data_IF_348008443484
#
_entry.id   IF_348008443484
#
_cell.length_a   1.000
_cell.length_b   1.000
_cell.length_c   1.000
_cell.angle_alpha   90.00
_cell.angle_beta   90.00
_cell.angle_gamma   90.00
#
_symmetry.space_group_name_H-M   'P 1'
#
loop_
_entity.id
_entity.type
_entity.pdbx_description
1 polymer ?
#
# COMPACT_ATOMS: atom_id res chain seq x y z
N UNK A 1 -17.76 11.32 -31.11
CA UNK A 1 -18.08 11.20 -29.78
C UNK A 1 -16.43 11.14 -29.61
N UNK A 2 -16.32 12.33 -28.13
CA UNK A 2 -14.51 11.28 -27.65
C UNK A 2 -15.17 10.55 -26.93
N UNK A 3 -14.53 9.17 -27.17
CA UNK A 3 -14.68 8.37 -25.90
C UNK A 3 -14.27 8.61 -24.68
N UNK A 4 -14.63 8.96 -23.61
CA UNK A 4 -14.72 9.39 -22.42
C UNK A 4 -13.26 8.08 -21.72
N UNK A 5 -12.52 9.25 -21.69
CA UNK A 5 -10.80 8.49 -21.21
C UNK A 5 -10.93 8.46 -19.87
N UNK A 6 -11.66 7.66 -19.22
CA UNK A 6 -11.76 6.78 -18.04
C UNK A 6 -10.42 5.12 -18.47
N UNK A 7 -9.41 6.40 -17.88
CA UNK A 7 -8.16 5.19 -18.06
C UNK A 7 -8.44 4.53 -17.06
N UNK A 8 -8.45 2.61 -17.37
CA UNK A 8 -8.88 2.02 -16.51
C UNK A 8 -7.42 1.83 -15.48
N UNK A 9 -7.30 2.77 -14.65
CA UNK A 9 -6.20 2.01 -14.11
C UNK A 9 -6.65 1.72 -12.29
N UNK A 10 -6.05 -0.08 -12.68
CA UNK A 10 -6.32 -1.00 -10.83
C UNK A 10 -5.61 -0.49 -10.13
N UNK A 11 -5.80 0.00 -9.16
CA UNK A 11 -4.57 0.22 -8.17
C UNK A 11 -5.01 -0.36 -6.48
N UNK A 12 -3.77 -1.73 -6.68
CA UNK A 12 -3.81 -2.22 -5.88
C UNK A 12 -3.08 -1.84 -4.28
N UNK A 13 -3.94 -2.20 -3.04
CA UNK A 13 -3.31 -1.43 -1.77
C UNK A 13 -2.55 -2.76 -1.04
N UNK A 14 -1.63 -2.36 -0.67
CA UNK A 14 -0.69 -3.74 -0.13
C UNK A 14 0.30 -2.82 1.10
N UNK A 15 0.18 -4.05 2.30
CA UNK A 15 1.61 -3.14 3.19
C UNK A 15 2.20 -4.05 3.12
N UNK A 16 3.59 -2.53 3.30
CA UNK A 16 5.12 -3.40 2.98
C UNK A 16 5.78 -4.65 3.40
N UNK A 17 4.86 -5.66 4.22
CA UNK A 17 5.41 -6.51 4.53
C UNK A 17 5.29 -7.80 3.30
N UNK A 18 6.49 -7.93 3.16
CA UNK A 18 6.71 -9.39 2.17
C UNK A 18 7.51 -10.28 3.51
N UNK A 19 7.64 -10.19 4.48
CA UNK A 19 7.51 -11.34 5.94
C UNK A 19 6.61 -11.89 6.59
N UNK A 20 7.15 -13.05 6.70
CA UNK A 20 5.39 -13.64 7.83
C UNK A 20 5.73 -13.32 9.13
N UNK A 21 5.32 -13.25 10.55
CA UNK A 21 4.81 -12.85 12.10
C UNK A 21 4.19 -13.67 12.33
N UNK A 22 4.36 -14.28 13.66
CA UNK A 22 3.35 -14.40 14.79
C UNK A 22 2.15 -14.50 15.01
N UNK A 23 0.89 -14.98 14.52
CA UNK A 23 -0.05 -14.29 14.60
C UNK A 23 -0.63 -13.50 13.27
N UNK A 24 0.02 -13.49 12.32
CA UNK A 24 -0.25 -12.98 11.32
C UNK A 24 -0.44 -13.83 9.98
N UNK A 25 -0.73 -15.31 9.97
CA UNK A 25 -0.78 -15.86 8.28
C UNK A 25 -2.23 -15.68 7.85
N UNK A 26 -3.44 -15.14 8.24
CA UNK A 26 -3.90 -15.11 7.12
C UNK A 26 -4.43 -13.69 6.90
N UNK A 27 -3.59 -12.72 7.29
CA UNK A 27 -3.57 -11.34 6.80
C UNK A 27 -1.96 -11.31 5.42
N UNK A 28 -1.17 -12.02 6.12
CA UNK A 28 0.03 -12.53 5.38
C UNK A 28 -0.59 -13.22 4.07
N UNK A 29 -0.93 -14.11 4.16
CA UNK A 29 -1.13 -15.23 2.97
C UNK A 29 -2.53 -13.79 1.84
N UNK A 30 -3.62 -13.65 2.71
CA UNK A 30 -3.98 -12.27 1.84
C UNK A 30 -3.32 -11.64 0.83
N UNK A 31 -2.68 -10.71 1.66
CA UNK A 31 -2.03 -9.96 1.18
C UNK A 31 -0.63 -10.33 0.02
N UNK A 32 -0.58 -11.70 0.14
CA UNK A 32 0.80 -12.30 -0.89
C UNK A 32 -0.46 -12.32 -2.09
N UNK A 33 -1.65 -13.18 -1.77
CA UNK A 33 -2.60 -13.52 -3.44
C UNK A 33 -2.96 -12.23 -3.77
N UNK A 34 -3.28 -11.08 -2.93
CA UNK A 34 -3.40 -9.36 -3.62
C UNK A 34 -2.14 -9.38 -4.92
N UNK A 35 -0.50 -9.04 -4.27
CA UNK A 35 0.10 -9.55 -5.58
C UNK A 35 0.49 -10.30 -6.41
N UNK A 36 -0.01 -11.50 -5.85
CA UNK A 36 -0.07 -12.55 -7.12
C UNK A 36 -0.78 -12.02 -8.63
N UNK A 37 -2.31 -11.86 -7.73
CA UNK A 37 -3.47 -11.25 -8.75
C UNK A 37 -2.91 -10.67 -9.70
N UNK A 38 -2.46 -9.18 -8.71
CA UNK A 38 -1.58 -8.19 -9.85
C UNK A 38 -0.37 -7.90 -11.01
N UNK A 39 0.37 -9.26 -10.32
CA UNK A 39 1.19 -10.17 -11.52
C UNK A 39 1.09 -10.66 -12.81
N UNK A 40 -0.33 -11.62 -12.01
CA UNK A 40 -1.57 -12.60 -13.07
C UNK A 40 -1.72 -11.55 -14.59
N UNK A 41 -2.66 -10.16 -13.47
CA UNK A 41 -3.37 -9.74 -14.72
C UNK A 41 -2.54 -8.49 -15.70
N UNK A 42 -1.05 -8.50 -15.16
CA UNK A 42 0.05 -7.96 -16.02
C UNK A 42 0.51 -8.84 -16.95
N UNK A 43 0.30 -10.35 -16.89
CA UNK A 43 0.39 -10.61 -17.98
C UNK A 43 -0.56 -11.14 -18.27
N UNK A 44 -1.59 -10.86 -18.42
CA UNK A 44 -3.05 -11.05 -19.25
C UNK A 44 -3.89 -9.92 -19.82
N UNK A 45 -3.23 -9.11 -19.22
CA UNK A 45 -3.74 -7.62 -19.89
C UNK A 45 -2.56 -7.21 -20.63
N UNK A 46 -1.39 -7.81 -20.92
CA UNK A 46 -0.30 -7.28 -21.93
C UNK A 46 -0.27 -6.79 -23.13
N UNK A 47 -0.33 -5.40 -24.17
CA UNK A 47 -1.04 -5.04 -24.85
C UNK A 47 -2.62 -4.52 -25.04
N UNK A 48 -2.86 -4.51 -23.30
CA UNK A 48 -4.30 -3.66 -23.51
C UNK A 48 -4.07 -2.15 -23.03
N UNK A 49 -4.62 -0.97 -22.94
CA UNK A 49 -4.36 0.21 -22.81
C UNK A 49 -4.91 0.21 -21.53
N UNK A 50 -4.00 -0.83 -20.30
CA UNK A 50 -4.57 -0.78 -18.77
C UNK A 50 -3.00 -0.61 -18.36
N UNK A 51 -3.06 0.18 -17.30
CA UNK A 51 -1.74 -0.03 -15.90
C UNK A 51 -2.46 -0.82 -15.01
N UNK A 52 -1.74 -1.16 -14.78
CA UNK A 52 -1.63 -2.01 -13.07
C UNK A 52 -0.65 -1.87 -11.86
N UNK A 53 -1.05 -0.98 -11.14
CA UNK A 53 -0.02 -0.38 -10.39
C UNK A 53 -0.44 -0.75 -8.97
N UNK A 54 0.78 -1.22 -7.80
CA UNK A 54 0.60 -1.81 -6.23
C UNK A 54 0.89 -0.59 -5.81
N UNK A 55 0.15 -0.16 -4.72
CA UNK A 55 1.06 0.61 -3.77
C UNK A 55 1.44 -0.01 -2.64
N UNK A 56 2.31 -0.11 -1.63
CA UNK A 56 2.35 -0.91 -0.62
C UNK A 56 3.30 0.21 0.36
N UNK A 57 1.98 0.86 0.92
CA UNK A 57 2.41 1.71 2.33
C UNK A 57 2.71 1.25 3.58
N UNK A 58 3.82 1.79 4.18
CA UNK A 58 4.13 1.31 5.65
C UNK A 58 2.98 1.78 6.22
N UNK A 59 4.03 2.16 7.79
CA UNK A 59 3.51 3.12 8.96
C UNK A 59 2.40 4.21 8.18
N UNK A 60 0.80 4.14 8.48
CA UNK A 60 0.44 5.38 8.21
C UNK A 60 -0.13 5.92 9.10
N UNK A 61 -0.41 6.50 9.40
CA UNK A 61 -1.17 7.08 10.67
C UNK A 61 -2.67 7.54 10.24
N UNK A 62 -3.27 6.35 10.13
CA UNK A 62 -5.03 7.27 10.15
C UNK A 62 -5.54 6.57 11.34
N UNK A 63 -6.52 6.88 11.92
CA UNK A 63 -7.34 6.37 12.92
C UNK A 63 -8.39 5.64 13.16
N UNK A 64 -9.01 5.25 11.50
CA UNK A 64 -9.61 4.04 11.43
C UNK A 64 -9.24 2.85 11.45
N UNK A 65 -7.50 3.07 10.47
CA UNK A 65 -6.79 1.58 10.21
C UNK A 65 -6.83 0.94 11.85
N UNK A 66 -6.34 2.15 12.78
CA UNK A 66 -5.58 1.15 13.87
C UNK A 66 -6.88 0.89 15.08
N UNK A 67 -8.20 1.37 14.85
CA UNK A 67 -9.18 1.30 15.36
C UNK A 67 -9.87 -0.11 15.08
N UNK A 68 -9.95 -0.15 13.38
CA UNK A 68 -10.48 -1.50 13.56
C UNK A 68 -9.68 -2.58 13.35
N UNK A 69 -8.07 -2.38 13.14
CA UNK A 69 -7.37 -3.87 13.01
C UNK A 69 -7.20 -3.82 14.63
N UNK A 70 -7.33 -3.39 16.17
CA UNK A 70 -7.73 -3.62 17.28
C UNK A 70 -9.09 -3.90 17.92
N UNK A 71 -10.48 -3.94 16.90
CA UNK A 71 -11.73 -4.21 17.38
C UNK A 71 -11.98 -2.79 18.54
N UNK A 72 -11.62 -1.64 18.17
CA UNK A 72 -12.07 -0.11 18.99
C UNK A 72 -10.81 0.01 19.72
N UNK A 73 -9.80 -1.02 20.29
CA UNK A 73 -9.18 -0.76 21.25
C UNK A 73 -8.14 0.19 20.94
N UNK A 74 -8.17 1.57 21.48
CA UNK A 74 -7.66 2.88 21.24
C UNK A 74 -6.18 2.85 21.76
N UNK A 75 -6.09 2.22 22.50
CA UNK A 75 -4.74 2.11 23.57
C UNK A 75 -3.86 1.24 22.53
N UNK A 76 -4.00 -0.18 22.37
CA UNK A 76 -3.60 -0.63 21.18
C UNK A 76 -3.27 -0.27 20.07
N UNK A 77 -4.41 0.41 19.54
CA UNK A 77 -4.00 1.33 18.24
C UNK A 77 -2.87 2.81 18.63
N UNK A 78 -2.59 3.18 19.80
CA UNK A 78 -1.83 4.25 19.75
C UNK A 78 -0.75 3.61 20.19
N UNK A 79 -0.55 2.51 20.77
CA UNK A 79 0.76 2.13 21.21
C UNK A 79 1.73 1.42 19.67
N UNK A 80 1.01 1.36 18.61
CA UNK A 80 1.59 1.08 17.10
C UNK A 80 2.65 2.28 16.92
N UNK A 81 2.30 3.20 16.96
CA UNK A 81 2.96 4.39 16.96
C UNK A 81 3.68 5.23 17.87
N UNK A 82 3.20 4.66 18.89
CA UNK A 82 4.29 5.10 20.24
C UNK A 82 5.68 5.49 19.84
N UNK A 83 6.42 6.78 20.11
CA UNK A 83 7.39 6.85 19.74
C UNK A 83 8.37 6.84 18.04
N UNK A 84 7.38 6.94 17.21
CA UNK A 84 7.49 6.54 15.48
C UNK A 84 7.59 8.34 15.12
N UNK A 85 8.42 8.57 15.08
CA UNK A 85 8.80 9.90 14.64
C UNK A 85 8.25 10.06 12.93
N UNK A 86 7.24 11.14 13.18
CA UNK A 86 6.45 11.50 11.48
C UNK A 86 6.10 9.86 10.81
N UNK A 87 4.66 8.96 11.37
CA UNK A 87 4.50 8.38 10.17
C UNK A 87 4.06 8.95 9.01
N UNK A 88 3.80 8.00 8.07
CA UNK A 88 2.98 8.49 7.21
C UNK A 88 1.49 8.97 7.30
N UNK A 89 0.86 10.26 6.52
CA UNK A 89 -0.31 10.20 6.39
C UNK A 89 -1.09 9.94 5.13
N UNK A 90 -2.20 9.97 5.22
CA UNK A 90 -3.11 9.62 4.41
C UNK A 90 -2.90 10.60 2.51
N UNK A 91 -2.40 11.87 3.01
CA UNK A 91 -1.88 12.80 2.12
C UNK A 91 -0.47 12.58 1.58
N UNK A 92 0.25 12.00 2.02
CA UNK A 92 1.57 11.37 1.43
C UNK A 92 1.42 9.59 0.78
N UNK A 93 0.18 9.23 1.24
CA UNK A 93 -0.01 8.24 0.00
C UNK A 93 -0.90 8.67 -0.81
N UNK A 94 -1.46 9.63 -0.52
CA UNK A 94 -2.35 9.42 -2.20
C UNK A 94 -1.20 10.67 -2.99
N UNK A 95 -0.62 11.53 -2.74
CA UNK A 95 0.49 12.39 -3.29
C UNK A 95 1.39 11.50 -4.13
N UNK A 96 1.50 9.50 -3.64
CA UNK A 96 1.72 9.13 -4.04
C UNK A 96 1.42 8.01 -5.49
N UNK A 97 0.38 7.83 -4.80
CA UNK A 97 -0.91 7.25 -6.12
C UNK A 97 -1.50 8.36 -7.80
N UNK A 98 -1.32 9.53 -6.91
CA UNK A 98 -1.09 10.58 -8.42
C UNK A 98 -0.11 11.07 -8.83
N UNK A 99 1.07 10.93 -7.95
CA UNK A 99 2.67 10.62 -9.70
C UNK A 99 2.76 9.71 -9.92
N UNK A 100 2.09 8.42 -9.45
CA UNK A 100 2.39 6.99 -10.32
C UNK A 100 0.95 7.19 -11.73
N UNK A 101 -0.03 7.89 -11.56
CA UNK A 101 -1.04 7.90 -12.23
C UNK A 101 -0.64 8.99 -13.44
N UNK A 102 -0.18 9.89 -13.00
CA UNK A 102 0.85 10.93 -13.44
C UNK A 102 1.72 11.19 -14.93
N UNK A 103 2.26 9.59 -15.07
CA UNK A 103 3.33 8.96 -15.90
C UNK A 103 2.77 8.97 -17.12
N UNK A 104 3.50 9.25 -17.93
CA UNK A 104 3.26 8.67 -19.63
C UNK A 104 2.38 7.67 -19.48
N UNK A 105 1.37 7.02 -20.52
CA UNK A 105 0.61 6.43 -20.91
C UNK A 105 1.27 5.07 -21.00
N UNK A 106 2.86 5.40 -21.65
CA UNK A 106 3.49 3.91 -22.03
C UNK A 106 4.42 3.30 -20.42
N UNK A 107 4.39 4.22 -19.39
CA UNK A 107 4.91 4.24 -18.07
C UNK A 107 3.77 3.40 -17.53
N UNK A 108 4.52 1.96 -17.03
CA UNK A 108 3.67 1.45 -15.50
C UNK A 108 4.58 1.14 -14.41
N UNK A 109 4.19 1.94 -13.53
CA UNK A 109 5.30 1.69 -12.05
C UNK A 109 4.60 0.13 -11.64
N UNK A 110 4.97 -0.56 -11.61
CA UNK A 110 4.78 -1.45 -11.30
C UNK A 110 4.15 -2.61 -9.32
N UNK A 111 5.36 -1.14 -8.82
CA UNK A 111 4.61 -1.42 -7.40
C UNK A 111 5.69 0.06 -6.89
N UNK A 112 5.02 0.07 -5.89
CA UNK A 112 5.62 1.22 -5.08
C UNK A 112 5.64 1.61 -3.76
N UNK A 113 6.66 0.76 -3.04
CA UNK A 113 6.50 0.73 -1.73
C UNK A 113 7.72 2.26 -1.03
N UNK A 114 6.28 2.73 -0.25
CA UNK A 114 6.64 4.12 0.82
C UNK A 114 6.45 3.33 2.04
N UNK A 115 7.51 4.33 3.29
CA UNK A 115 8.10 3.88 4.38
C UNK A 115 7.97 5.50 4.92
N UNK A 116 7.72 5.67 6.35
CA UNK A 116 8.29 6.91 6.94
C UNK A 116 9.96 6.40 7.26
N UNK A 117 10.64 7.33 7.48
CA UNK A 117 11.88 7.17 7.35
C UNK A 117 12.60 6.43 8.40
N UNK A 118 11.65 6.45 9.58
CA UNK A 118 12.04 5.34 10.86
C UNK A 118 11.88 4.14 10.30
N UNK A 119 10.78 3.81 9.66
CA UNK A 119 9.99 2.23 9.21
C UNK A 119 11.69 2.14 8.37
N UNK A 120 12.14 0.56 8.54
CA UNK A 120 13.46 -0.28 7.81
C UNK A 120 12.39 -1.54 7.78
N UNK A 121 11.36 -1.96 8.39
CA UNK A 121 11.06 -3.34 7.86
C UNK A 121 9.48 -3.49 9.55
N UNK A 122 8.94 -4.16 8.60
CA UNK A 122 7.23 -4.54 9.77
C UNK A 122 7.66 -4.28 11.35
N UNK A 123 9.07 -5.12 11.26
CA UNK A 123 9.61 -5.44 12.64
C UNK A 123 10.26 -4.44 13.24
N UNK A 124 11.22 -3.91 12.21
CA UNK A 124 12.21 -2.93 12.33
C UNK A 124 12.19 -1.34 12.31
N UNK A 125 11.64 -0.72 13.60
CA UNK A 125 11.03 0.88 13.42
C UNK A 125 12.01 1.44 14.45
N UNK A 126 12.39 2.60 14.16
CA UNK A 126 13.33 3.61 14.80
C UNK A 126 12.20 4.21 15.68
N UNK A 127 12.40 4.26 16.96
CA UNK A 127 11.44 4.62 18.51
C UNK A 127 12.50 5.63 19.16
N UNK A 128 12.09 6.84 18.81
CA UNK A 128 13.25 7.79 20.31
C UNK A 128 11.95 7.96 21.45
#
# INVERSE_FOLDING_TARGET
>A
PPRSTLSPYTTLFRSTNRGTYPGGAGYVAAKHAERVIANTLRLELVGEPVRIIEIAPGMVATEEFSLNRFHGDRAAADAVYAGVEAPLTASDVAECIVWTLERPAHVNIDSLTVRPRAQASNTVVARG
#
